data_IF_007071804927
#
_entry.id   IF_007071804927
#
_cell.length_a   1.000
_cell.length_b   1.000
_cell.length_c   1.000
_cell.angle_alpha   90.00
_cell.angle_beta   90.00
_cell.angle_gamma   90.00
#
_symmetry.space_group_name_H-M   'P 1'
#
loop_
_entity.id
_entity.type
_entity.pdbx_description
1 polymer ?
#
# COMPACT_ATOMS: atom_id res chain seq x y z
N UNK A 1 0.20 9.78 -45.51
CA UNK A 1 -0.49 8.88 -44.54
C UNK A 1 0.10 9.43 -43.15
N UNK A 2 -1.13 9.89 -42.09
CA UNK A 2 -0.83 10.39 -41.26
C UNK A 2 -1.04 9.38 -40.41
N UNK A 3 0.35 8.90 -39.59
CA UNK A 3 0.96 8.07 -38.10
C UNK A 3 0.24 9.19 -37.20
N UNK A 4 -0.69 8.37 -36.64
CA UNK A 4 -1.01 8.93 -35.46
C UNK A 4 -0.21 8.46 -34.55
N UNK A 5 0.78 9.60 -33.57
CA UNK A 5 1.29 9.71 -32.78
C UNK A 5 0.13 9.48 -31.98
N UNK A 6 -0.05 8.51 -31.50
CA UNK A 6 -0.43 8.21 -30.07
C UNK A 6 0.49 8.32 -29.11
N UNK A 7 0.30 9.38 -28.14
CA UNK A 7 0.76 9.61 -27.33
C UNK A 7 0.57 8.24 -26.37
N UNK A 8 1.61 7.32 -26.75
CA UNK A 8 1.87 6.27 -25.83
C UNK A 8 1.84 6.76 -23.75
N UNK A 9 0.63 6.89 -23.58
CA UNK A 9 0.90 7.43 -22.03
C UNK A 9 1.80 6.55 -21.29
N UNK A 10 3.01 6.96 -21.69
CA UNK A 10 4.31 6.03 -20.12
C UNK A 10 3.36 5.55 -19.73
N UNK A 11 3.60 4.20 -19.17
CA UNK A 11 2.46 3.99 -17.62
C UNK A 11 3.78 4.03 -16.93
N UNK A 12 4.65 3.29 -17.22
CA UNK A 12 6.13 3.90 -16.30
C UNK A 12 6.29 5.23 -15.85
N UNK A 13 5.88 6.27 -17.21
CA UNK A 13 5.90 7.60 -16.20
C UNK A 13 4.72 7.49 -15.76
N UNK A 14 3.23 7.14 -15.73
CA UNK A 14 2.77 7.80 -14.62
C UNK A 14 2.36 6.79 -13.15
N UNK A 15 3.21 5.46 -13.36
CA UNK A 15 3.44 5.06 -11.92
C UNK A 15 4.85 6.18 -11.51
N UNK A 16 5.75 5.89 -12.08
CA UNK A 16 6.75 6.85 -11.77
C UNK A 16 6.01 8.31 -11.43
N UNK A 17 5.73 8.92 -11.60
CA UNK A 17 5.36 10.57 -11.37
C UNK A 17 3.85 9.83 -10.27
N UNK A 18 3.48 9.27 -9.88
CA UNK A 18 2.40 8.58 -8.51
C UNK A 18 3.35 8.71 -7.18
N UNK A 19 4.86 8.00 -7.62
CA UNK A 19 6.00 7.79 -6.58
C UNK A 19 7.21 8.78 -6.80
N UNK A 20 7.00 9.60 -7.89
CA UNK A 20 8.44 10.50 -7.55
C UNK A 20 8.07 11.88 -6.68
N UNK A 21 6.72 11.73 -6.44
CA UNK A 21 6.04 12.31 -5.14
C UNK A 21 6.18 11.74 -4.02
N UNK A 22 6.86 10.96 -3.90
CA UNK A 22 7.43 9.63 -2.54
C UNK A 22 8.98 10.22 -2.19
N UNK A 23 9.65 10.65 -3.31
CA UNK A 23 11.48 10.65 -3.24
C UNK A 23 11.88 11.99 -2.31
N UNK A 24 11.36 12.85 -2.22
CA UNK A 24 12.41 13.96 -1.74
C UNK A 24 12.12 14.36 -0.10
N UNK A 25 11.18 14.29 0.57
CA UNK A 25 10.83 14.76 2.14
C UNK A 25 9.98 14.21 3.06
N UNK A 26 9.48 12.74 2.97
CA UNK A 26 8.79 11.96 3.77
C UNK A 26 9.65 11.49 4.81
N UNK A 27 9.84 11.59 6.25
CA UNK A 27 10.17 10.61 6.55
C UNK A 27 10.06 9.35 6.54
N UNK A 28 10.75 8.24 6.63
CA UNK A 28 10.29 6.75 6.59
C UNK A 28 9.68 6.88 8.19
N UNK A 29 8.34 6.56 8.11
CA UNK A 29 7.64 6.17 9.87
C UNK A 29 8.34 4.89 10.18
N UNK A 30 9.09 5.72 11.36
CA UNK A 30 9.88 4.57 12.17
C UNK A 30 8.79 4.58 13.44
N UNK A 31 7.95 3.52 12.83
CA UNK A 31 6.52 2.72 13.56
C UNK A 31 6.90 2.56 15.32
N UNK A 32 8.11 1.74 15.37
CA UNK A 32 8.56 1.21 16.73
C UNK A 32 9.82 1.68 17.09
N UNK A 33 10.79 2.74 17.37
CA UNK A 33 11.99 3.09 18.37
C UNK A 33 11.80 3.31 19.30
N UNK A 34 10.46 2.93 20.12
CA UNK A 34 10.27 2.99 21.62
C UNK A 34 9.39 1.97 22.30
N UNK A 35 9.99 0.75 22.56
CA UNK A 35 8.76 0.83 23.68
C UNK A 35 8.94 -1.42 23.99
N UNK A 36 10.34 -1.96 23.46
CA UNK A 36 10.09 -3.37 23.23
C UNK A 36 8.59 -4.14 22.53
N UNK A 37 8.19 -3.20 21.27
CA UNK A 37 7.20 -4.29 21.07
C UNK A 37 7.83 -5.54 19.14
N UNK A 38 8.79 -4.81 19.25
CA UNK A 38 9.33 -5.74 17.81
C UNK A 38 10.13 -6.91 18.37
N UNK A 39 10.63 -6.86 19.73
CA UNK A 39 10.92 -8.39 20.28
C UNK A 39 9.60 -9.29 20.61
N UNK A 40 8.34 -8.33 20.84
CA UNK A 40 7.52 -9.64 21.61
C UNK A 40 6.69 -9.92 20.38
N UNK A 41 6.73 -8.75 19.23
CA UNK A 41 5.75 -8.78 18.02
C UNK A 41 6.38 -10.48 17.28
N UNK A 42 7.68 -11.21 17.55
CA UNK A 42 8.13 -12.50 17.04
C UNK A 42 6.75 -13.51 17.90
N UNK A 43 6.63 -13.30 18.96
CA UNK A 43 5.93 -14.69 19.78
C UNK A 43 4.12 -14.46 18.99
N UNK A 44 3.47 -13.72 19.00
CA UNK A 44 2.13 -13.21 18.73
C UNK A 44 1.64 -13.21 16.96
N UNK A 45 2.57 -13.93 16.51
CA UNK A 45 2.21 -14.08 15.22
C UNK A 45 2.82 -15.16 14.43
N UNK A 46 2.29 -15.40 13.50
CA UNK A 46 2.86 -16.58 12.60
C UNK A 46 3.85 -16.23 11.82
N UNK A 47 4.73 -17.21 11.30
CA UNK A 47 5.97 -17.27 10.88
C UNK A 47 5.51 -15.95 9.56
N UNK A 48 4.70 -16.63 8.49
CA UNK A 48 4.33 -15.55 7.40
C UNK A 48 3.53 -14.40 7.85
N UNK A 49 3.31 -14.26 9.34
CA UNK A 49 2.58 -12.53 9.25
C UNK A 49 3.64 -11.76 8.48
N UNK A 50 3.10 -10.62 8.09
CA UNK A 50 3.38 -9.67 7.62
C UNK A 50 3.76 -8.38 8.93
N UNK A 51 5.17 -8.03 9.01
CA UNK A 51 5.74 -7.14 10.22
C UNK A 51 5.12 -6.35 11.15
N UNK A 52 3.57 -5.66 10.24
CA UNK A 52 2.78 -4.81 11.03
C UNK A 52 1.52 -5.42 11.12
N UNK A 53 1.41 -7.15 10.89
CA UNK A 53 0.15 -7.69 11.41
C UNK A 53 1.06 -8.56 12.38
N UNK A 54 2.20 -8.81 12.98
CA UNK A 54 2.63 -9.19 13.99
C UNK A 54 2.65 -8.15 15.08
N UNK A 55 2.63 -6.33 14.70
CA UNK A 55 3.12 -5.70 15.74
C UNK A 55 2.05 -5.52 15.82
N UNK A 56 0.71 -5.34 15.07
CA UNK A 56 -1.06 -5.03 15.66
C UNK A 56 -1.51 -6.26 16.36
N UNK A 57 -1.03 -7.44 16.40
CA UNK A 57 -1.49 -8.56 17.16
C UNK A 57 -0.79 -8.81 18.73
N UNK A 58 0.41 -8.29 18.87
CA UNK A 58 1.18 -8.24 19.46
C UNK A 58 0.75 -7.05 20.70
N UNK A 59 0.25 -5.71 20.15
CA UNK A 59 -0.12 -5.03 20.76
C UNK A 59 -1.76 -5.26 21.06
N UNK A 60 -2.45 -5.77 20.86
CA UNK A 60 -3.49 -6.25 21.19
C UNK A 60 -3.70 -7.54 22.06
N UNK A 61 -2.58 -8.45 22.34
CA UNK A 61 -2.38 -9.58 23.22
C UNK A 61 -1.86 -8.66 24.51
N UNK A 62 -0.98 -8.04 24.31
CA UNK A 62 0.17 -7.11 25.57
C UNK A 62 -1.09 -6.17 26.16
N UNK A 63 -1.82 -5.62 25.51
CA UNK A 63 -2.91 -4.76 26.21
C UNK A 63 -3.99 -5.45 27.01
N UNK A 64 -4.38 -6.64 26.60
CA UNK A 64 -5.10 -7.53 27.50
C UNK A 64 -4.63 -8.30 28.53
N UNK A 65 -3.49 -8.03 28.41
CA UNK A 65 -2.92 -8.64 29.33
C UNK A 65 -2.03 -7.54 30.25
N UNK A 66 -2.23 -6.54 30.18
CA UNK A 66 -2.02 -5.32 30.82
C UNK A 66 -0.43 -5.12 30.65
N UNK A 67 0.33 -6.05 30.24
CA UNK A 67 1.36 -5.91 29.76
C UNK A 67 2.38 -4.61 29.06
N UNK A 68 1.01 -4.20 27.78
CA UNK A 68 1.64 -2.85 27.12
C UNK A 68 0.44 -2.03 28.02
N UNK A 69 0.81 -0.72 28.30
CA UNK A 69 -0.28 0.13 28.81
C UNK A 69 -0.92 1.21 27.54
N UNK A 70 -1.94 1.35 27.99
CA UNK A 70 -2.85 2.19 27.58
C UNK A 70 -3.00 3.11 26.43
N UNK A 71 -1.70 4.07 27.04
CA UNK A 71 -1.41 5.02 26.77
C UNK A 71 -0.09 5.01 25.32
N UNK A 72 0.65 3.93 25.60
CA UNK A 72 1.54 3.16 24.45
C UNK A 72 0.65 2.02 23.09
N UNK A 73 -0.37 1.43 23.78
CA UNK A 73 -1.61 0.79 23.27
C UNK A 73 -1.91 2.16 22.24
N UNK A 74 -2.65 2.99 22.39
CA UNK A 74 -3.05 4.11 21.28
C UNK A 74 -2.68 4.42 21.01
N UNK A 75 -0.91 4.87 21.26
CA UNK A 75 -0.16 5.58 20.80
C UNK A 75 0.20 4.50 19.27
N UNK A 76 0.62 3.09 19.47
CA UNK A 76 1.05 2.00 19.00
C UNK A 76 -0.07 1.87 17.23
N UNK A 77 -1.66 2.23 18.00
CA UNK A 77 -2.57 1.94 16.51
C UNK A 77 -2.80 2.83 16.12
N UNK A 78 -2.40 4.26 16.94
CA UNK A 78 -2.93 5.45 16.17
C UNK A 78 -1.73 5.84 15.44
N UNK A 79 -0.43 5.40 15.16
CA UNK A 79 0.21 5.48 14.06
C UNK A 79 -0.16 4.74 12.60
N UNK A 80 -0.36 3.70 13.02
CA UNK A 80 -0.96 2.81 11.64
C UNK A 80 -2.19 3.59 11.45
N UNK A 81 -2.74 3.93 11.98
CA UNK A 81 -4.60 5.00 11.35
C UNK A 81 -3.92 5.89 11.10
N UNK A 82 -3.23 6.97 11.41
CA UNK A 82 -2.45 8.09 10.76
C UNK A 82 -1.57 7.74 9.37
N UNK A 83 -1.22 6.72 9.06
CA UNK A 83 -0.35 6.15 8.27
C UNK A 83 -1.40 5.84 6.76
N UNK A 84 -2.55 4.74 7.41
CA UNK A 84 -3.87 4.83 6.85
C UNK A 84 -4.42 5.94 6.25
N UNK A 85 -4.75 6.88 7.15
CA UNK A 85 -5.20 8.20 6.41
C UNK A 85 -4.24 8.59 5.52
N UNK A 86 -2.67 9.23 5.58
CA UNK A 86 -2.13 9.52 4.47
C UNK A 86 -2.14 9.01 3.48
N UNK A 87 -2.15 7.72 3.46
CA UNK A 87 -2.56 6.85 2.01
C UNK A 87 -4.15 7.43 0.98
N UNK A 88 -4.69 7.36 2.11
CA UNK A 88 -6.16 7.94 1.92
C UNK A 88 -6.07 9.12 0.52
N UNK A 89 -5.18 9.93 1.86
CA UNK A 89 -5.48 11.58 1.45
C UNK A 89 -4.27 11.54 0.01
N UNK A 90 -3.59 10.83 -0.41
CA UNK A 90 -2.84 10.09 -1.65
C UNK A 90 -4.05 9.80 -2.76
N UNK A 91 -4.57 9.06 -2.54
CA UNK A 91 -5.56 8.60 -3.35
C UNK A 91 -6.78 9.89 -3.98
N UNK A 92 -7.09 10.56 -2.78
CA UNK A 92 -8.12 11.60 -2.75
C UNK A 92 -7.60 13.11 -3.27
N UNK A 93 -6.32 12.97 -3.98
CA UNK A 93 -5.19 14.18 -4.52
C UNK A 93 -6.05 14.31 -5.80
N UNK A 94 -6.91 15.73 -6.13
CA UNK A 94 -7.32 15.77 -7.47
C UNK A 94 -6.46 15.17 -8.64
N UNK A 95 -5.28 15.55 -8.51
CA UNK A 95 -4.45 15.22 -9.46
C UNK A 95 -4.61 13.87 -10.00
N UNK A 96 -4.31 13.11 -8.66
CA UNK A 96 -4.34 11.88 -8.85
C UNK A 96 -5.90 11.25 -9.63
N UNK A 97 -6.66 11.81 -8.91
CA UNK A 97 -8.25 11.23 -9.08
C UNK A 97 -8.94 11.56 -10.62
N UNK A 98 -8.25 13.36 -11.24
CA UNK A 98 -8.70 13.67 -12.51
C UNK A 98 -7.17 12.86 -13.74
N UNK A 99 -6.14 12.07 -13.30
CA UNK A 99 -5.37 11.51 -14.04
C UNK A 99 -5.85 10.39 -14.09
N UNK A 100 -6.19 9.62 -13.03
CA UNK A 100 -6.95 8.00 -13.02
C UNK A 100 -7.37 7.52 -13.98
N UNK A 101 -8.79 8.35 -14.01
CA UNK A 101 -9.81 7.67 -14.59
C UNK A 101 -10.01 7.97 -16.19
N UNK A 102 -10.04 7.22 -16.91
CA UNK A 102 -9.74 6.67 -18.33
C UNK A 102 -8.32 6.87 -18.91
N UNK A 103 -7.43 6.81 -18.11
CA UNK A 103 -6.08 6.42 -18.32
C UNK A 103 -5.42 4.93 -17.91
N UNK A 104 -5.79 4.67 -17.17
CA UNK A 104 -5.73 3.26 -16.91
C UNK A 104 -6.53 2.58 -17.54
N UNK A 105 -5.81 0.90 -17.73
CA UNK A 105 -6.72 -0.22 -18.10
C UNK A 105 -8.01 -0.82 -16.98
N UNK A 106 -9.08 -1.16 -17.91
CA UNK A 106 -9.65 -2.05 -16.79
C UNK A 106 -8.98 -2.43 -15.05
N UNK A 107 -8.30 -3.71 -15.80
CA UNK A 107 -7.23 -4.36 -14.56
C UNK A 107 -6.79 -3.36 -13.67
N UNK A 108 -5.93 -2.32 -13.76
CA UNK A 108 -5.28 -1.21 -13.23
C UNK A 108 -5.94 -0.41 -12.35
N UNK A 109 -7.40 0.11 -12.68
CA UNK A 109 -8.50 0.82 -11.85
C UNK A 109 -9.20 -0.27 -10.96
N UNK A 110 -9.24 -1.26 -11.19
CA UNK A 110 -9.58 -2.56 -10.49
C UNK A 110 -8.53 -2.67 -8.91
N UNK A 111 -7.25 -2.65 -9.59
CA UNK A 111 -6.32 -2.86 -8.88
C UNK A 111 -5.81 -1.39 -8.05
N UNK A 112 -6.43 -0.02 -7.87
CA UNK A 112 -6.69 1.07 -7.73
C UNK A 112 -7.62 1.11 -6.31
N UNK A 113 -9.05 1.13 -7.43
CA UNK A 113 -10.15 0.79 -6.27
C UNK A 113 -10.45 -0.63 -5.45
N UNK A 114 -9.55 -1.38 -5.36
CA UNK A 114 -9.65 -2.52 -4.76
C UNK A 114 -8.49 -2.30 -3.53
N UNK A 115 -7.83 -1.11 -3.54
CA UNK A 115 -6.55 -0.94 -2.60
C UNK A 115 -7.02 0.50 -2.06
N UNK A 116 -7.91 1.57 -2.90
CA UNK A 116 -8.92 1.94 -1.81
C UNK A 116 -9.64 1.66 -0.81
N UNK A 117 -10.27 0.50 -1.34
CA UNK A 117 -11.15 -0.34 -0.40
C UNK A 117 -11.05 -0.80 0.70
N UNK A 118 -9.60 -1.23 0.58
CA UNK A 118 -8.89 -2.34 1.44
C UNK A 118 -8.20 -1.40 2.57
N UNK A 119 -7.92 -0.01 2.26
CA UNK A 119 -7.31 1.03 3.35
C UNK A 119 -8.36 1.27 4.12
N UNK A 120 -9.29 1.83 3.35
CA UNK A 120 -10.99 2.35 3.80
C UNK A 120 -11.35 1.06 4.99
N UNK A 121 -11.40 -0.14 5.14
CA UNK A 121 -11.98 -1.00 5.83
C UNK A 121 -10.82 -1.60 6.45
N UNK A 122 -9.54 -1.25 7.18
CA UNK A 122 -8.23 -1.20 7.45
C UNK A 122 -8.66 -0.12 8.45
N UNK A 123 -8.68 0.90 8.30
CA UNK A 123 -9.14 2.26 8.99
C UNK A 123 -10.38 2.04 9.68
N UNK A 124 -11.19 1.48 9.43
CA UNK A 124 -12.35 0.84 10.05
C UNK A 124 -12.00 -0.25 11.00
N UNK A 125 -11.28 -1.27 10.97
CA UNK A 125 -10.62 -2.09 11.90
C UNK A 125 -9.56 -1.55 12.88
N UNK A 126 -9.31 -0.73 12.63
CA UNK A 126 -8.35 0.38 13.25
C UNK A 126 -9.06 1.32 14.34
N UNK A 127 -9.78 2.05 13.56
CA UNK A 127 -10.60 2.41 14.46
C UNK A 127 -11.51 2.03 15.69
N UNK A 128 -12.39 0.74 15.34
CA UNK A 128 -12.70 -0.45 16.40
C UNK A 128 -11.75 -0.89 17.71
N UNK A 129 -10.34 -0.46 17.25
CA UNK A 129 -9.20 -0.95 17.73
C UNK A 129 -9.18 0.45 18.98
N UNK A 130 -9.20 1.64 18.39
CA UNK A 130 -8.93 2.66 19.14
C UNK A 130 -9.88 3.11 20.01
N UNK A 131 -11.29 2.81 20.03
CA UNK A 131 -12.16 2.59 20.74
C UNK A 131 -12.45 1.95 22.30
N UNK A 132 -11.64 0.95 22.14
CA UNK A 132 -11.32 -0.20 23.23
C UNK A 132 -11.13 0.63 24.33
N UNK A 133 -10.30 1.78 24.83
CA UNK A 133 -10.08 2.56 25.84
C UNK A 133 -11.08 2.99 26.38
N UNK A 134 -12.42 3.53 25.66
CA UNK A 134 -13.14 4.10 25.96
C UNK A 134 -14.64 2.83 26.37
N UNK A 135 -14.69 1.89 25.59
CA UNK A 135 -15.63 0.81 25.50
C UNK A 135 -14.95 -0.36 26.71
N UNK A 136 -14.02 -0.10 26.74
CA UNK A 136 -13.32 -1.30 27.49
C UNK A 136 -13.81 -2.93 27.31
N UNK A 137 -14.48 -3.11 25.94
CA UNK A 137 -15.13 -4.49 25.30
C UNK A 137 -13.93 -5.38 24.76
N UNK A 138 -13.47 -6.05 25.41
CA UNK A 138 -12.63 -7.28 24.91
C UNK A 138 -13.04 -7.60 22.95
N UNK A 139 -14.34 -7.64 22.68
CA UNK A 139 -14.77 -7.83 21.39
C UNK A 139 -14.75 -7.11 20.57
N UNK A 140 -14.07 -5.54 21.00
CA UNK A 140 -14.02 -5.01 19.82
C UNK A 140 -12.40 -4.99 19.71
N UNK A 141 -11.36 -5.66 20.55
CA UNK A 141 -9.85 -5.88 20.20
C UNK A 141 -9.99 -6.87 19.28
N UNK A 142 -10.80 -8.10 19.63
CA UNK A 142 -11.01 -8.97 18.39
C UNK A 142 -11.79 -8.64 17.25
N UNK A 143 -12.51 -7.94 16.56
CA UNK A 143 -13.18 -7.28 15.44
C UNK A 143 -12.46 -6.54 15.05
N UNK A 144 -11.87 -5.19 15.38
CA UNK A 144 -11.24 -4.70 15.13
C UNK A 144 -9.51 -5.04 14.49
N UNK A 145 -9.25 -6.29 15.50
CA UNK A 145 -7.76 -7.04 15.27
C UNK A 145 -8.39 -7.78 13.49
N UNK A 146 -9.38 -8.66 13.67
CA UNK A 146 -9.49 -9.28 12.60
C UNK A 146 -9.67 -8.50 11.26
N UNK A 147 -10.20 -7.39 11.30
CA UNK A 147 -10.98 -6.39 10.00
C UNK A 147 -9.74 -5.75 9.69
N UNK A 148 -8.78 -5.28 10.63
CA UNK A 148 -7.28 -4.81 10.34
C UNK A 148 -6.43 -5.37 9.65
N UNK A 149 -6.05 -6.46 10.10
CA UNK A 149 -5.02 -7.65 9.79
C UNK A 149 -5.84 -8.55 8.41
N UNK A 150 -7.02 -8.32 8.07
CA UNK A 150 -7.66 -8.74 7.05
C UNK A 150 -7.94 -7.98 5.76
N UNK A 151 -7.89 -6.82 6.22
CA UNK A 151 -7.62 -5.59 4.89
C UNK A 151 -6.00 -5.61 4.78
N UNK A 152 -5.00 -5.38 5.70
CA UNK A 152 -3.74 -5.18 5.36
C UNK A 152 -3.08 -6.36 4.58
N UNK A 153 -3.20 -7.95 4.87
CA UNK A 153 -3.11 -9.08 3.97
C UNK A 153 -4.00 -8.93 2.31
N UNK A 154 -4.73 -8.61 2.40
CA UNK A 154 -5.36 -8.05 0.93
C UNK A 154 -4.92 -6.87 0.59
N UNK A 155 -4.75 -5.92 0.95
CA UNK A 155 -3.90 -4.93 0.68
C UNK A 155 -2.07 -5.37 0.19
N UNK A 156 -1.65 -6.12 0.66
CA UNK A 156 -0.51 -6.78 0.37
C UNK A 156 -0.48 -7.77 -1.13
N UNK A 157 -1.36 -8.42 -1.14
CA UNK A 157 -1.92 -9.26 -2.19
C UNK A 157 -1.96 -8.17 -3.56
N UNK A 158 -2.25 -7.10 -3.49
CA UNK A 158 -2.79 -5.79 -4.31
C UNK A 158 -1.77 -5.45 -5.05
N UNK A 159 -1.02 -5.20 -3.49
CA UNK A 159 0.16 -4.81 -3.66
C UNK A 159 0.96 -5.26 -4.69
N UNK A 160 1.42 -6.80 -4.17
CA UNK A 160 1.75 -7.60 -5.30
C UNK A 160 1.75 -8.16 -6.54
N UNK A 161 0.28 -7.95 -6.97
CA UNK A 161 -0.25 -7.62 -7.92
C UNK A 161 -0.15 -6.31 -8.97
N UNK A 162 -0.24 -5.05 -8.29
CA UNK A 162 0.48 -4.08 -8.87
C UNK A 162 1.58 -4.24 -9.46
N UNK A 163 2.31 -4.72 -8.60
CA UNK A 163 3.97 -4.54 -9.03
C UNK A 163 4.32 -5.71 -10.14
N UNK A 164 3.77 -6.81 -10.24
CA UNK A 164 3.82 -8.04 -11.59
C UNK A 164 3.18 -7.37 -12.41
N UNK A 165 2.37 -6.74 -12.41
CA UNK A 165 1.59 -5.90 -13.60
C UNK A 165 2.71 -4.96 -14.00
N UNK A 166 3.53 -3.76 -13.37
CA UNK A 166 4.32 -2.98 -13.78
C UNK A 166 5.75 -3.74 -14.22
N UNK A 167 6.41 -4.20 -13.91
CA UNK A 167 6.88 -5.19 -14.23
C UNK A 167 6.87 -5.93 -15.83
N UNK A 168 6.00 -6.25 -15.96
CA UNK A 168 5.34 -7.03 -17.36
C UNK A 168 4.94 -5.78 -18.34
N UNK A 169 4.90 -4.38 -17.55
CA UNK A 169 4.78 -3.30 -18.56
C UNK A 169 6.13 -2.84 -18.66
N UNK A 170 6.96 -2.77 -17.83
CA UNK A 170 8.78 -2.17 -18.30
C UNK A 170 9.66 -3.57 -19.01
N UNK A 171 8.89 -4.94 -19.05
CA UNK A 171 9.90 -5.31 -19.77
C UNK A 171 8.83 -5.43 -21.34
N UNK A 172 8.13 -5.38 -21.22
CA UNK A 172 7.11 -5.05 -22.94
C UNK A 172 7.45 -3.70 -23.32
N UNK A 173 7.71 -2.60 -22.57
CA UNK A 173 8.29 -1.31 -23.15
C UNK A 173 9.81 -1.66 -23.60
N UNK A 174 10.75 -2.70 -22.77
CA UNK A 174 11.77 -2.79 -23.21
C UNK A 174 12.40 -3.43 -24.32
N UNK A 175 11.42 -4.24 -24.84
CA UNK A 175 10.96 -5.36 -25.78
C UNK A 175 10.97 -4.25 -26.88
N UNK A 176 9.92 -3.44 -27.01
CA UNK A 176 9.39 -2.55 -27.90
C UNK A 176 10.41 -2.00 -28.61
N UNK A 177 11.14 -1.09 -26.91
CA UNK A 177 12.33 -0.36 -27.91
C UNK A 177 13.01 -1.02 -28.45
N UNK A 178 14.01 -2.25 -27.91
CA UNK A 178 14.70 -2.94 -28.63
C UNK A 178 14.22 -3.22 -30.29
N UNK A 179 13.02 -3.65 -30.37
CA UNK A 179 12.68 -3.92 -31.69
C UNK A 179 12.37 -2.63 -32.67
N UNK A 180 12.30 -1.77 -32.21
CA UNK A 180 12.40 -0.49 -32.75
C UNK A 180 13.75 0.18 -33.22
N UNK A 181 14.74 -0.02 -32.47
CA UNK A 181 16.23 -0.25 -32.37
C UNK A 181 16.57 -0.62 -33.31
N UNK A 182 15.98 -2.45 -33.49
CA UNK A 182 16.82 -3.27 -34.86
C UNK A 182 16.16 -3.14 -36.03
N UNK A 183 14.75 -2.41 -36.23
CA UNK A 183 14.39 -1.97 -37.40
C UNK A 183 15.10 -0.85 -38.15
N UNK A 184 15.05 0.19 -37.07
CA UNK A 184 15.92 1.68 -37.52
C UNK A 184 17.28 0.77 -38.29
N UNK A 185 18.16 0.23 -37.16
CA UNK A 185 19.32 -0.44 -37.87
C UNK A 185 19.57 -1.48 -38.74
N UNK A 186 18.27 -2.09 -39.21
CA UNK A 186 18.47 -2.79 -40.70
C UNK A 186 17.93 -1.93 -41.69
N UNK A 187 16.93 -0.58 -41.59
CA UNK A 187 16.92 0.49 -42.49
C UNK A 187 18.08 1.08 -42.94
N UNK A 188 19.09 1.63 -41.92
CA UNK A 188 20.47 1.82 -42.27
C UNK A 188 20.90 1.17 -42.89
N UNK A 189 21.03 -0.29 -42.76
CA UNK A 189 22.28 -1.12 -43.15
C UNK A 189 21.98 -1.56 -44.70
N UNK A 190 20.19 -1.01 -44.89
CA UNK A 190 19.69 -1.06 -46.85
C UNK A 190 19.83 -0.01 -47.52
N UNK A 191 20.24 0.88 -47.05
CA UNK A 191 20.54 2.50 -47.51
C UNK A 191 22.06 2.34 -48.28
#
# INVERSE_FOLDING_TARGET
MDNEDTDDLDLGAAIQSARANQEDDEPKVDVVHRGGLEAKAVEYGEANDLPYVKLLKAAVALVKTGELSMEEYVEGVGKLDAIADNALKLYAIPAVKKDLPGKLTEHQNAIVGGLEAQIHKMKEGLGILLSYPETEAVGDLEVGLQMAVSAMNEIDRIQSAADAERDRIQDEEQEEKARRAQKAAQAEAEM
#
